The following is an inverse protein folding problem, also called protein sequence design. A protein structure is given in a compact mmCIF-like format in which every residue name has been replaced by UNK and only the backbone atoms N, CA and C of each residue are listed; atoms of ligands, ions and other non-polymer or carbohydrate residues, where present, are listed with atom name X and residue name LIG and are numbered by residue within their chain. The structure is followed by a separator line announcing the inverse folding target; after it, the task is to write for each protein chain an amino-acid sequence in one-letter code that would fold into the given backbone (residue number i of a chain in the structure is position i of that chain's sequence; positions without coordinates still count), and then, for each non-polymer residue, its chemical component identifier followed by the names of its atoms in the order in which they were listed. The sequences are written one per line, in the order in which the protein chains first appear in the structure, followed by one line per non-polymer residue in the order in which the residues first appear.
data_IF_115123076108
#
_entry.id   IF_115123076108
#
_cell.length_a   1.000
_cell.length_b   1.000
_cell.length_c   1.000
_cell.angle_alpha   90.00
_cell.angle_beta   90.00
_cell.angle_gamma   90.00
#
_symmetry.space_group_name_H-M   'P 1'
#
loop_
_entity.id
_entity.type
_entity.pdbx_description
1 polymer ?
#
# COMPACT_ATOMS: atom_id res chain seq x y z
N UNK A 1 12.34 -2.87 3.78
CA UNK A 1 11.12 -2.35 4.62
C UNK A 1 10.93 -1.38 4.72
N UNK A 2 9.96 -0.72 4.60
CA UNK A 2 9.52 0.81 5.13
C UNK A 2 8.97 0.78 6.39
N UNK A 3 9.40 1.63 7.38
CA UNK A 3 9.50 1.65 9.05
C UNK A 3 8.30 2.83 9.20
N UNK A 4 7.74 2.92 10.48
CA UNK A 4 6.57 4.34 10.79
C UNK A 4 7.35 4.54 11.47
N UNK A 5 8.96 4.32 12.25
CA UNK A 5 9.57 5.09 12.84
C UNK A 5 11.14 5.13 12.39
N UNK A 6 11.70 5.97 13.14
CA UNK A 6 13.21 6.46 12.39
C UNK A 6 14.03 5.68 14.02
N UNK A 7 15.24 5.16 13.88
CA UNK A 7 15.95 4.56 14.19
C UNK A 7 17.59 5.32 13.83
N UNK A 8 18.09 5.73 15.26
CA UNK A 8 19.45 6.62 15.08
C UNK A 8 20.40 5.90 14.46
N UNK A 9 20.57 5.13 14.08
CA UNK A 9 21.47 4.14 13.70
C UNK A 9 21.17 4.21 12.18
N UNK A 10 20.46 4.45 11.19
CA UNK A 10 19.89 4.71 10.11
C UNK A 10 20.90 5.60 9.08
N UNK A 11 21.47 6.52 9.76
CA UNK A 11 22.02 7.76 9.06
C UNK A 11 20.93 8.81 8.04
N UNK A 12 21.37 9.05 6.67
CA UNK A 12 20.29 10.05 6.22
C UNK A 12 18.84 8.98 6.11
N UNK A 13 17.76 9.61 6.15
CA UNK A 13 16.52 8.90 6.08
C UNK A 13 15.52 10.11 5.34
N UNK A 14 14.95 9.33 3.94
CA UNK A 14 14.09 10.34 3.97
C UNK A 14 12.38 10.01 4.63
N UNK A 15 11.38 10.84 4.83
CA UNK A 15 10.21 10.82 5.30
C UNK A 15 9.13 11.37 4.78
N UNK A 16 7.70 10.96 4.78
CA UNK A 16 6.86 11.58 4.11
C UNK A 16 5.66 11.44 5.40
N UNK A 17 4.35 11.92 5.13
CA UNK A 17 3.18 12.16 5.87
C UNK A 17 2.30 10.94 5.05
N UNK A 18 1.46 10.53 5.55
CA UNK A 18 0.06 9.86 4.84
C UNK A 18 -1.21 9.62 5.75
N UNK A 19 -2.23 9.48 5.25
CA UNK A 19 -3.19 9.39 5.82
C UNK A 19 -3.49 7.49 5.83
N UNK A 20 -3.92 6.87 6.89
CA UNK A 20 -3.80 4.90 6.76
C UNK A 20 -5.08 5.28 7.04
N UNK A 21 -5.68 4.16 5.84
CA UNK A 21 -7.12 3.80 5.68
C UNK A 21 -7.41 2.92 6.50
N UNK A 22 -6.39 2.22 7.91
CA UNK A 22 -7.16 2.00 9.16
C UNK A 22 -7.85 2.60 10.08
N UNK A 23 -6.86 3.55 10.53
CA UNK A 23 -6.66 4.51 11.75
C UNK A 23 -7.31 5.93 11.00
N UNK A 24 -7.08 6.43 9.59
CA UNK A 24 -7.53 7.65 9.56
C UNK A 24 -6.85 8.81 10.16
N UNK A 25 -5.76 8.20 10.20
CA UNK A 25 -4.77 9.39 11.03
C UNK A 25 -3.56 9.24 10.36
N UNK A 26 -2.76 10.55 10.50
CA UNK A 26 -2.11 10.75 9.77
C UNK A 26 -0.74 10.23 10.51
N UNK A 27 0.02 9.11 9.55
CA UNK A 27 1.36 8.31 9.74
C UNK A 27 2.61 8.76 9.13
N UNK A 28 3.24 8.47 9.50
CA UNK A 28 4.78 8.61 8.98
C UNK A 28 5.64 7.43 8.39
N UNK A 29 5.91 7.35 7.13
CA UNK A 29 7.23 6.24 6.54
C UNK A 29 8.36 6.47 6.33
N UNK A 30 8.79 5.66 7.25
CA UNK A 30 10.23 6.37 6.68
C UNK A 30 11.15 5.22 6.03
N UNK A 31 12.38 5.73 5.41
CA UNK A 31 12.94 4.87 4.33
C UNK A 31 14.42 5.49 4.55
N UNK A 32 15.68 4.51 4.61
CA UNK A 32 16.67 5.33 4.73
C UNK A 32 17.22 4.95 3.04
N UNK A 33 18.15 6.54 2.72
CA UNK A 33 18.64 6.32 1.70
C UNK A 33 19.57 5.29 1.35
N UNK A 34 20.04 4.57 1.46
CA UNK A 34 21.20 3.41 1.74
C UNK A 34 20.48 2.48 0.96
N UNK A 35 19.21 2.07 1.10
CA UNK A 35 18.35 1.27 1.02
C UNK A 35 17.58 0.59 -0.38
N UNK A 36 17.80 1.80 -1.27
CA UNK A 36 17.13 1.66 -2.53
C UNK A 36 18.16 3.13 -3.18
N UNK A 37 18.53 2.41 -4.09
CA UNK A 37 18.67 3.01 -5.49
C UNK A 37 18.12 4.14 -5.99
N UNK A 38 18.86 5.05 -6.76
CA UNK A 38 17.84 5.81 -7.58
C UNK A 38 17.35 5.49 -8.50
N UNK A 39 16.31 5.60 -9.25
CA UNK A 39 15.59 5.19 -10.51
C UNK A 39 15.41 3.70 -10.70
N UNK A 40 16.16 2.63 -9.29
CA UNK A 40 15.51 1.69 -9.45
C UNK A 40 13.81 1.46 -9.70
N UNK A 41 13.80 -0.20 -9.68
CA UNK A 41 12.05 -0.71 -10.54
C UNK A 41 11.49 -1.22 -9.09
N UNK A 42 10.29 -0.50 -8.67
CA UNK A 42 10.05 -1.13 -7.32
C UNK A 42 8.71 -1.65 -7.77
N UNK A 43 8.57 -3.37 -7.00
CA UNK A 43 7.26 -3.64 -6.67
C UNK A 43 6.40 -3.47 -5.01
N UNK A 44 5.68 -2.57 -5.40
CA UNK A 44 4.61 -2.43 -3.35
C UNK A 44 3.55 -3.68 -3.63
N UNK A 45 4.07 -4.73 -1.94
CA UNK A 45 3.31 -5.56 -2.07
C UNK A 45 2.73 -5.39 -0.68
N UNK A 46 1.50 -5.47 -0.52
CA UNK A 46 0.81 -5.24 0.80
C UNK A 46 0.10 -6.65 1.20
N UNK A 47 -0.42 -6.60 2.41
CA UNK A 47 -1.75 -7.91 2.84
C UNK A 47 -3.17 -7.62 2.64
N UNK A 48 -3.46 -6.19 2.93
CA UNK A 48 -4.77 -5.83 2.64
C UNK A 48 -4.98 -4.25 2.68
N UNK A 49 -5.35 -3.86 0.91
CA UNK A 49 -6.02 -2.51 0.76
C UNK A 49 -7.49 -2.12 1.02
N UNK A 50 -7.68 -1.11 1.66
CA UNK A 50 -9.29 -0.55 1.37
C UNK A 50 -8.91 0.72 0.83
N UNK A 51 -8.65 2.06 0.91
CA UNK A 51 -8.45 3.16 -0.06
C UNK A 51 -7.57 3.09 -1.22
N UNK A 52 -6.30 2.58 -0.37
CA UNK A 52 -5.25 2.36 -1.32
C UNK A 52 -4.86 3.44 -0.49
N UNK A 53 -4.49 4.58 0.61
CA UNK A 53 -3.87 5.65 1.44
C UNK A 53 -2.50 4.61 1.92
N UNK A 54 -2.15 3.70 2.14
CA UNK A 54 -0.80 3.30 2.70
C UNK A 54 0.44 3.13 1.36
N UNK A 55 -0.54 2.39 0.45
CA UNK A 55 0.38 2.32 -0.83
C UNK A 55 0.41 3.75 -1.81
N UNK A 56 -0.46 4.89 -1.51
CA UNK A 56 -0.24 6.06 -1.99
C UNK A 56 1.16 6.95 -1.28
N UNK A 57 1.17 6.70 -0.31
CA UNK A 57 2.40 6.66 0.56
C UNK A 57 3.45 5.87 0.40
N UNK A 58 3.59 5.04 0.03
CA UNK A 58 4.86 4.14 -0.44
C UNK A 58 4.97 4.66 -1.67
N UNK A 59 3.93 5.12 -2.63
CA UNK A 59 3.97 5.28 -3.96
C UNK A 59 4.95 7.36 -3.95
N UNK A 60 4.33 8.07 -3.40
CA UNK A 60 5.32 9.11 -2.72
C UNK A 60 6.37 8.98 -2.60
N UNK A 61 6.95 7.94 -1.57
CA UNK A 61 7.88 8.13 -1.03
C UNK A 61 8.82 7.42 -2.12
N UNK A 62 8.66 6.28 -2.79
CA UNK A 62 9.42 5.88 -3.98
C UNK A 62 9.73 7.17 -4.94
N UNK A 63 8.49 8.02 -5.08
CA UNK A 63 9.12 9.63 -5.80
C UNK A 63 10.43 10.27 -5.45
N UNK A 64 10.25 10.44 -4.05
CA UNK A 64 11.35 11.07 -3.42
C UNK A 64 12.90 10.18 -3.31
N UNK A 65 12.96 9.29 -3.78
CA UNK A 65 13.75 8.60 -4.04
C UNK A 65 13.80 8.16 -6.16
N UNK A 66 13.44 9.00 -6.49
CA UNK A 66 13.40 8.82 -7.97
C UNK A 66 13.40 7.38 -8.52
N UNK A 67 12.40 6.67 -8.04
CA UNK A 67 12.17 5.35 -7.94
C UNK A 67 11.09 5.05 -8.99
N UNK A 68 11.01 4.15 -9.72
CA UNK A 68 9.83 3.56 -10.63
C UNK A 68 8.86 2.48 -9.92
N UNK A 69 7.75 3.37 -9.48
CA UNK A 69 6.90 1.88 -9.08
C UNK A 69 6.40 1.47 -10.39
N UNK A 70 6.84 -0.17 -10.77
CA UNK A 70 6.16 -0.95 -12.07
C UNK A 70 4.77 -1.71 -11.81
N UNK A 71 4.79 -1.67 -10.19
CA UNK A 71 3.06 -2.46 -10.20
C UNK A 71 2.82 -2.39 -8.55
N UNK A 72 1.67 -2.60 -8.35
CA UNK A 72 0.69 -2.65 -7.19
C UNK A 72 0.37 -3.95 -7.16
N UNK A 73 0.80 -4.94 -6.13
CA UNK A 73 0.26 -6.09 -5.57
C UNK A 73 -0.90 -6.33 -4.23
N UNK A 74 -1.95 -6.87 -4.16
CA UNK A 74 -2.43 -7.03 -2.75
C UNK A 74 -3.08 -8.26 -2.60
N UNK A 75 -3.07 -9.06 -1.27
CA UNK A 75 -3.38 -10.17 -1.25
C UNK A 75 -4.69 -10.34 -1.28
N UNK A 76 -5.53 -8.66 -0.32
CA UNK A 76 -6.95 -8.62 -0.75
C UNK A 76 -6.95 -7.07 -0.41
N UNK A 77 -8.42 -7.22 -1.01
CA UNK A 77 -8.68 -5.60 -1.28
C UNK A 77 -10.05 -5.57 -0.67
N UNK A 78 -10.17 -4.33 0.11
CA UNK A 78 -12.17 -4.04 0.54
C UNK A 78 -12.91 -3.79 -0.75
N UNK A 79 -14.22 -4.19 -0.80
CA UNK A 79 -14.99 -3.40 -2.45
C UNK A 79 -15.54 -2.47 -1.57
N UNK A 80 -15.57 -2.08 -0.73
CA UNK A 80 -16.55 -1.22 -0.14
C UNK A 80 -15.35 0.06 0.47
N UNK A 81 -15.62 0.96 -1.44
CA UNK A 81 -14.72 2.34 -0.48
C UNK A 81 -15.63 3.40 -1.32
N UNK A 82 -15.18 4.16 -0.21
CA UNK A 82 -16.37 5.63 -1.05
C UNK A 82 -15.29 6.24 -2.03
N UNK A 83 -14.00 6.52 -2.36
CA UNK A 83 -13.23 7.06 -3.00
C UNK A 83 -11.98 5.94 -2.82
N UNK A 84 -11.49 5.39 -4.24
CA UNK A 84 -10.26 4.86 -3.99
C UNK A 84 -8.99 5.42 -4.73
N UNK A 85 -7.90 5.35 -4.18
CA UNK A 85 -6.72 6.48 -4.18
C UNK A 85 -5.68 6.15 -5.29
N UNK A 86 -5.88 4.26 -5.57
CA UNK A 86 -5.46 3.98 -6.50
C UNK A 86 -6.09 3.35 -7.37
N UNK A 87 -5.75 2.80 -8.94
CA UNK A 87 -6.75 2.25 -10.01
C UNK A 87 -5.41 1.20 -10.61
N UNK A 88 -4.67 1.31 -10.51
CA UNK A 88 -3.63 0.55 -11.03
C UNK A 88 -2.80 -0.44 -10.18
N UNK A 89 -3.33 -1.64 -9.80
CA UNK A 89 -3.37 -2.93 -8.77
C UNK A 89 -3.23 -4.22 -9.39
N UNK A 90 -2.87 -5.37 -9.04
CA UNK A 90 -3.39 -6.47 -8.71
C UNK A 90 -3.78 -7.26 -7.55
N UNK A 91 -4.89 -7.46 -7.34
CA UNK A 91 -5.60 -8.34 -5.95
C UNK A 91 -5.84 -9.67 -6.32
N UNK A 92 -5.57 -10.57 -5.35
CA UNK A 92 -6.40 -12.10 -5.39
C UNK A 92 -7.30 -12.47 -4.90
N UNK A 93 -7.56 -11.79 -3.83
CA UNK A 93 -9.13 -11.36 -3.43
C UNK A 93 -9.88 -10.18 -2.99
N UNK A 94 -11.21 -10.55 -3.16
CA UNK A 94 -12.03 -9.30 -2.73
C UNK A 94 -12.82 -9.34 -1.92
N UNK A 95 -13.14 -8.54 -0.59
CA UNK A 95 -13.64 -9.36 0.27
C UNK A 95 -14.85 -7.81 0.53
N UNK A 96 -16.11 -7.98 1.14
CA UNK A 96 -17.46 -7.00 1.04
C UNK A 96 -18.41 -7.94 2.34
N UNK A 97 -19.13 -6.63 2.52
CA UNK A 97 -20.19 -7.05 3.34
C UNK A 97 -19.70 -7.68 5.03
N UNK A 98 -18.60 -6.80 5.44
CA UNK A 98 -17.81 -7.27 6.66
C UNK A 98 -18.69 -6.80 7.86
N UNK A 99 -19.40 -8.13 8.94
CA UNK A 99 -20.35 -7.71 9.87
C UNK A 99 -19.33 -8.45 11.22
N UNK A 100 -18.61 -7.22 11.78
CA UNK A 100 -18.14 -7.86 12.61
C UNK A 100 -18.12 -8.24 14.30
N UNK A 101 -20.00 -8.32 14.17
CA UNK A 101 -20.79 -8.68 15.63
C UNK A 101 -20.82 -10.09 14.86
N UNK A 102 -21.33 -10.42 13.66
CA UNK A 102 -21.75 -11.96 13.26
C UNK A 102 -21.02 -12.48 12.63
N UNK A 103 -19.49 -11.79 12.62
CA UNK A 103 -18.22 -12.61 12.29
C UNK A 103 -18.40 -13.02 10.80
N UNK A 104 -19.55 -12.50 10.09
CA UNK A 104 -19.59 -12.83 8.21
C UNK A 104 -19.09 -11.95 7.49
N UNK A 105 -18.66 -11.96 6.05
CA UNK A 105 -18.33 -11.54 5.34
C UNK A 105 -18.10 -12.37 3.92
N UNK A 106 -18.29 -11.81 2.86
CA UNK A 106 -18.48 -12.00 1.62
C UNK A 106 -16.75 -12.24 0.77
N UNK A 107 -16.73 -13.04 -0.04
CA UNK A 107 -15.36 -12.99 -0.58
C UNK A 107 -15.34 -13.44 -2.14
N UNK A 108 -15.05 -12.52 -2.78
CA UNK A 108 -14.78 -12.83 -4.41
C UNK A 108 -13.47 -12.82 -4.95
N UNK A 109 -13.37 -13.47 -6.12
CA UNK A 109 -11.72 -13.59 -7.13
C UNK A 109 -11.25 -11.97 -7.06
N UNK A 110 -10.12 -11.71 -6.37
CA UNK A 110 -9.77 -10.39 -6.93
C UNK A 110 -9.60 -9.95 -7.99
N UNK A 111 -8.80 -8.81 -8.68
CA UNK A 111 -8.79 -8.36 -10.27
C UNK A 111 -7.95 -9.21 -11.07
N UNK A 112 -7.02 -10.15 -10.42
CA UNK A 112 -5.31 -10.82 -10.86
C UNK A 112 -6.19 -11.68 -12.06
N UNK A 113 -6.86 -12.00 -12.63
CA UNK A 113 -7.37 -12.83 -13.55
C UNK A 113 -7.45 -12.25 -15.02
N UNK A 114 -8.11 -10.78 -14.25
CA UNK A 114 -8.36 -10.20 -15.61
C UNK A 114 -7.14 -9.36 -16.58
N UNK A 115 -5.81 -9.29 -15.56
CA UNK A 115 -4.51 -9.36 -15.88
C UNK A 115 -4.04 -9.86 -16.77
N UNK A 116 -4.40 -10.89 -16.93
CA UNK A 116 -3.72 -12.49 -17.78
C UNK A 116 -4.78 -12.79 -18.86
N UNK A 117 -5.57 -11.15 -19.59
CA UNK A 117 -6.64 -11.90 -20.76
C UNK A 117 -6.25 -10.93 -21.53
#
# INVERSE_FOLDING_TARGET
MIRKDNKVTEGSTVSINYVSGSSRKIETMVLSKRTLAENSNVLVVDDFMRAGGSINGVMNLMNEFKAHVKGVSVLVESKEVKQRLIEDYTSLVKLSDVDEYNQEFNVEPGNSLSKFS
#
